data_IF_265425646999
#
_entry.id   IF_265425646999
#
_cell.length_a   1.000
_cell.length_b   1.000
_cell.length_c   1.000
_cell.angle_alpha   90.00
_cell.angle_beta   90.00
_cell.angle_gamma   90.00
#
_symmetry.space_group_name_H-M   'P 1'
#
loop_
_entity.id
_entity.type
_entity.pdbx_description
1 polymer ?
#
# COMPACT_ATOMS: atom_id res chain seq x y z
N UNK A 1 -5.96 -4.39 2.95
CA UNK A 1 -6.43 -4.30 4.61
C UNK A 1 -5.61 -4.80 5.89
N UNK A 2 -6.68 -6.53 6.02
CA UNK A 2 -6.22 -6.78 6.83
C UNK A 2 -4.71 -7.44 6.64
N UNK A 3 -4.01 -7.44 5.58
CA UNK A 3 -2.24 -7.53 5.48
C UNK A 3 -1.55 -6.89 6.60
N UNK A 4 -2.03 -5.63 6.03
CA UNK A 4 -1.24 -4.67 7.01
C UNK A 4 -1.51 -4.52 8.53
N UNK A 5 -2.28 -5.17 8.88
CA UNK A 5 -3.05 -5.41 10.38
C UNK A 5 -2.25 -6.22 10.70
N UNK A 6 -1.92 -7.49 9.88
CA UNK A 6 -1.03 -8.76 10.41
C UNK A 6 0.50 -8.23 10.35
N UNK A 7 0.74 -7.64 9.53
CA UNK A 7 2.23 -7.81 9.19
C UNK A 7 3.01 -6.64 10.27
N UNK A 8 2.13 -5.21 9.97
CA UNK A 8 2.67 -4.31 10.36
C UNK A 8 2.33 -3.75 11.55
N UNK A 9 1.29 -4.75 11.93
CA UNK A 9 0.54 -4.78 13.55
C UNK A 9 1.33 -5.93 14.32
N UNK A 10 0.09 -6.73 14.09
CA UNK A 10 0.71 -7.79 15.18
C UNK A 10 2.08 -8.36 14.70
N UNK A 11 2.98 -8.54 13.79
CA UNK A 11 3.54 -9.04 13.17
C UNK A 11 5.27 -8.31 13.74
N UNK A 12 5.58 -7.00 13.15
CA UNK A 12 5.71 -5.85 13.47
C UNK A 12 6.06 -5.48 14.73
N UNK A 13 4.86 -6.11 15.87
CA UNK A 13 5.47 -5.45 17.17
C UNK A 13 6.03 -6.62 18.05
N UNK A 14 5.91 -7.85 17.37
CA UNK A 14 6.80 -9.05 17.76
C UNK A 14 8.24 -9.12 17.66
N UNK A 15 8.16 -8.86 16.11
CA UNK A 15 9.41 -8.56 15.76
C UNK A 15 10.28 -7.58 16.42
N UNK A 16 10.05 -6.09 16.70
CA UNK A 16 10.55 -4.74 17.51
C UNK A 16 10.94 -4.57 18.60
N UNK A 17 9.91 -6.16 19.15
CA UNK A 17 10.62 -6.42 20.93
C UNK A 17 12.29 -6.85 20.70
N UNK A 18 12.27 -7.44 19.76
CA UNK A 18 13.96 -8.60 19.40
C UNK A 18 14.75 -8.22 18.37
N UNK A 19 14.59 -7.16 17.63
CA UNK A 19 15.31 -7.03 16.35
C UNK A 19 15.22 -5.43 15.65
N UNK A 20 16.53 -5.07 15.33
CA UNK A 20 16.47 -3.47 14.99
C UNK A 20 15.26 -3.82 13.85
N UNK A 21 14.95 -2.23 13.48
CA UNK A 21 13.81 -1.96 12.55
C UNK A 21 14.42 -2.19 10.98
N UNK A 22 15.46 -2.22 10.92
CA UNK A 22 15.60 -2.37 9.14
C UNK A 22 15.23 -4.21 9.21
N UNK A 23 15.90 -4.90 9.95
CA UNK A 23 15.67 -6.35 9.97
C UNK A 23 14.52 -6.83 9.95
N UNK A 24 13.55 -6.33 10.85
CA UNK A 24 12.11 -6.31 10.75
C UNK A 24 11.60 -5.90 9.78
N UNK A 25 11.46 -4.63 8.62
CA UNK A 25 11.15 -4.16 7.33
C UNK A 25 11.81 -5.28 6.58
N UNK A 26 12.94 -6.34 6.40
CA UNK A 26 13.37 -6.76 5.34
C UNK A 26 12.84 -8.57 5.84
N UNK A 27 12.60 -8.77 6.68
CA UNK A 27 12.07 -9.95 7.28
C UNK A 27 10.15 -9.87 6.71
N UNK A 28 9.41 -9.10 7.08
CA UNK A 28 8.34 -8.70 6.70
C UNK A 28 8.35 -8.92 5.00
N UNK A 29 8.98 -8.24 4.81
CA UNK A 29 9.11 -7.81 3.07
C UNK A 29 9.26 -9.08 2.27
N UNK A 30 10.01 -10.33 2.78
CA UNK A 30 10.28 -11.14 1.97
C UNK A 30 9.40 -12.44 3.01
N UNK A 31 8.78 -12.04 4.51
CA UNK A 31 7.10 -12.65 4.13
C UNK A 31 6.39 -12.23 3.02
N UNK A 32 5.68 -11.25 3.09
CA UNK A 32 4.90 -10.53 2.14
C UNK A 32 4.94 -11.10 1.08
N UNK A 33 6.29 -11.08 0.26
CA UNK A 33 6.05 -11.33 -1.42
C UNK A 33 6.38 -13.01 -1.34
N UNK A 34 6.79 -13.72 -0.80
CA UNK A 34 6.58 -15.18 -0.65
C UNK A 34 5.18 -15.51 -0.49
N UNK A 35 4.65 -14.74 0.41
CA UNK A 35 2.83 -15.52 0.56
C UNK A 35 2.27 -14.83 -0.92
N UNK A 36 2.76 -13.63 -1.56
CA UNK A 36 2.67 -12.98 -2.70
C UNK A 36 2.15 -14.26 -3.85
N UNK A 37 3.81 -15.05 -3.77
CA UNK A 37 3.96 -15.78 -4.77
C UNK A 37 3.40 -17.55 -4.55
N UNK A 38 3.18 -17.58 -3.00
CA UNK A 38 2.37 -18.92 -2.55
C UNK A 38 0.85 -18.93 -3.00
N UNK A 39 -0.14 -17.50 -2.86
CA UNK A 39 -1.59 -17.43 -3.91
C UNK A 39 -1.29 -17.02 -4.91
N UNK A 40 0.07 -17.47 -5.91
CA UNK A 40 -0.37 -16.44 -7.28
C UNK A 40 -0.62 -15.33 -7.92
N UNK A 41 -0.11 -14.74 -6.59
CA UNK A 41 -0.05 -13.10 -7.01
C UNK A 41 1.37 -12.27 -7.27
N UNK A 42 1.83 -13.27 -6.99
CA UNK A 42 3.46 -12.60 -7.41
C UNK A 42 4.84 -13.54 -8.10
N UNK A 43 3.70 -14.45 -9.69
CA UNK A 43 4.28 -15.23 -10.54
C UNK A 43 5.30 -15.01 -11.58
N UNK A 44 5.31 -13.45 -11.71
CA UNK A 44 6.53 -12.90 -12.44
C UNK A 44 7.81 -12.71 -12.19
N UNK A 45 9.07 -12.40 -12.95
CA UNK A 45 9.78 -10.94 -11.74
C UNK A 45 9.04 -10.13 -11.87
N UNK A 46 8.75 -9.44 -12.78
CA UNK A 46 8.30 -7.88 -12.51
C UNK A 46 6.98 -7.99 -11.14
N UNK A 47 6.53 -8.56 -10.99
CA UNK A 47 5.51 -8.86 -9.80
C UNK A 47 6.56 -8.88 -8.45
N UNK A 48 7.37 -9.97 -8.47
CA UNK A 48 8.09 -10.42 -7.67
C UNK A 48 8.99 -9.01 -7.28
N UNK A 49 9.74 -8.05 -7.76
CA UNK A 49 10.08 -7.16 -7.98
C UNK A 49 9.31 -6.13 -6.78
N UNK A 50 8.14 -5.64 -7.42
CA UNK A 50 7.21 -5.30 -7.52
C UNK A 50 6.32 -5.17 -5.70
N UNK A 51 6.45 -6.49 -5.61
CA UNK A 51 6.11 -7.13 -3.98
C UNK A 51 6.78 -6.62 -3.10
N UNK A 52 8.41 -7.07 -3.66
CA UNK A 52 9.21 -6.69 -2.72
C UNK A 52 9.35 -5.10 -2.53
N UNK A 53 9.92 -4.48 -3.39
CA UNK A 53 9.69 -2.91 -2.87
C UNK A 53 8.95 -1.95 -2.37
N UNK A 54 7.32 -2.82 -2.54
CA UNK A 54 6.02 -2.12 -1.74
C UNK A 54 6.01 -2.80 -0.90
N UNK A 55 6.46 -3.85 0.21
CA UNK A 55 6.53 -4.13 1.25
C UNK A 55 7.90 -3.92 1.75
N UNK A 56 8.88 -3.10 1.17
CA UNK A 56 9.84 -2.40 2.12
C UNK A 56 9.50 -1.14 2.46
N UNK A 57 8.83 -0.66 1.25
CA UNK A 57 8.02 1.23 1.21
C UNK A 57 7.11 0.84 2.85
N UNK A 58 5.95 0.01 2.61
CA UNK A 58 5.11 0.04 4.01
C UNK A 58 5.95 -0.79 5.26
N UNK A 59 6.90 -1.29 5.20
CA UNK A 59 7.87 -1.49 6.40
C UNK A 59 8.53 -0.16 6.96
N UNK A 60 9.01 0.34 6.02
CA UNK A 60 9.95 1.92 6.47
C UNK A 60 8.54 2.62 7.02
N UNK A 61 7.89 2.86 6.52
CA UNK A 61 6.35 4.04 6.50
C UNK A 61 6.67 3.41 8.31
N UNK A 62 5.97 1.75 8.42
CA UNK A 62 5.35 1.61 10.14
C UNK A 62 6.78 1.99 10.64
N UNK A 63 8.17 1.71 10.56
CA UNK A 63 9.52 1.96 11.34
C UNK A 63 9.51 3.56 11.44
N UNK A 64 9.20 4.24 10.76
CA UNK A 64 9.37 5.90 10.38
C UNK A 64 8.49 6.74 11.40
N UNK A 65 7.30 6.38 11.36
CA UNK A 65 6.12 7.13 11.83
C UNK A 65 5.71 6.29 13.56
N UNK A 66 6.41 5.19 13.11
CA UNK A 66 5.60 4.34 14.40
C UNK A 66 4.17 3.93 14.75
N UNK A 67 4.01 4.57 13.50
CA UNK A 67 1.96 4.54 13.29
C UNK A 67 1.53 3.33 12.08
N UNK A 68 0.53 2.43 12.34
CA UNK A 68 0.07 1.79 11.48
C UNK A 68 -0.41 2.01 10.57
N UNK A 69 -1.35 3.46 10.87
CA UNK A 69 -2.54 3.80 10.00
C UNK A 69 -1.91 4.40 8.81
N UNK A 70 0.03 4.66 8.71
CA UNK A 70 0.57 5.19 8.00
C UNK A 70 0.80 4.59 6.96
N UNK A 71 0.70 3.19 6.94
CA UNK A 71 1.11 1.71 5.92
C UNK A 71 -0.23 1.40 5.27
N UNK A 72 -1.49 1.23 6.32
CA UNK A 72 -2.85 0.88 6.20
C UNK A 72 -3.65 1.75 5.05
N UNK A 73 -3.17 3.16 5.34
CA UNK A 73 -3.96 4.58 4.28
C UNK A 73 -2.86 4.17 3.04
N UNK A 74 -1.59 3.96 3.03
CA UNK A 74 -1.05 4.04 2.07
C UNK A 74 -1.43 2.62 0.79
N UNK A 75 -1.27 1.40 1.32
CA UNK A 75 -1.84 0.54 0.72
C UNK A 75 -3.24 0.37 0.05
N UNK A 76 -4.05 1.05 0.76
CA UNK A 76 -5.64 1.22 0.65
C UNK A 76 -5.67 2.41 -0.46
N UNK A 77 -4.49 3.43 -0.84
CA UNK A 77 -4.64 4.13 -1.62
C UNK A 77 -4.23 3.65 -3.20
N UNK A 78 -3.42 3.21 -2.43
CA UNK A 78 -2.41 1.84 -4.31
C UNK A 78 -3.35 0.65 -4.41
N UNK A 79 -4.61 0.11 -3.59
CA UNK A 79 -5.30 -0.72 -4.27
C UNK A 79 -6.73 -0.16 -4.75
N UNK A 80 -6.96 0.97 -3.93
CA UNK A 80 -7.89 1.52 -4.72
C UNK A 80 -7.87 2.41 -5.90
N UNK A 81 -6.37 2.84 -6.43
CA UNK A 81 -6.25 3.67 -7.68
C UNK A 81 -5.85 2.60 -8.57
N UNK A 82 -5.24 1.14 -8.03
CA UNK A 82 -5.20 -0.17 -8.99
C UNK A 82 -6.32 -0.60 -9.47
N UNK A 83 -7.60 -0.55 -8.54
CA UNK A 83 -9.15 -1.22 -8.76
C UNK A 83 -9.73 0.06 -9.81
N UNK A 84 -9.24 1.55 -9.52
CA UNK A 84 -9.74 2.64 -9.97
C UNK A 84 -8.85 2.80 -11.63
N UNK A 85 -7.72 2.10 -11.84
CA UNK A 85 -7.56 2.36 -13.27
C UNK A 85 -7.08 0.74 -13.93
N UNK A 86 -6.93 -0.36 -13.05
CA UNK A 86 -6.49 -1.58 -13.90
C UNK A 86 -7.72 -2.69 -14.35
N UNK A 87 -9.06 -2.15 -14.21
CA UNK A 87 -9.68 -2.64 -14.78
C UNK A 87 -11.99 -2.82 -14.25
N UNK A 88 -12.20 -3.41 -15.28
CA UNK A 88 -13.76 -3.68 -16.02
C UNK A 88 -14.80 -2.68 -15.45
N UNK A 89 -14.91 -1.69 -14.55
CA UNK A 89 -16.11 -0.79 -14.16
C UNK A 89 -16.65 0.49 -15.07
N UNK A 90 -14.86 0.59 -15.57
CA UNK A 90 -14.49 1.42 -16.62
C UNK A 90 -14.67 1.05 -18.33
N UNK A 91 -16.07 -0.32 -18.71
CA UNK A 91 -15.83 -0.97 -19.72
C UNK A 91 -17.08 -0.42 -20.48
N UNK A 92 -17.81 0.49 -20.76
CA UNK A 92 -18.89 0.88 -21.21
C UNK A 92 -19.04 -0.64 -22.06
N UNK A 93 -20.67 -1.17 -22.09
CA UNK A 93 -20.93 -2.11 -23.74
C UNK A 93 -20.95 -1.00 -24.91
N UNK A 94 -19.74 -1.07 -25.06
CA UNK A 94 -18.93 -0.67 -26.92
C UNK A 94 -18.26 0.03 -26.50
N UNK A 95 -16.71 -0.03 -26.64
CA UNK A 95 -15.81 0.37 -27.73
C UNK A 95 -14.83 1.64 -27.36
N UNK A 96 -14.94 1.81 -26.26
CA UNK A 96 -13.84 2.73 -25.76
C UNK A 96 -12.89 2.30 -24.79
N UNK A 97 -11.79 1.14 -24.93
CA UNK A 97 -10.67 1.22 -24.49
C UNK A 97 -9.98 2.07 -23.70
N UNK A 98 -9.45 2.74 -23.25
CA UNK A 98 -8.55 3.35 -22.39
C UNK A 98 -7.18 2.62 -22.82
N UNK A 99 -6.94 2.32 -24.03
CA UNK A 99 -5.74 1.51 -24.43
C UNK A 99 -4.62 2.13 -23.78
N UNK A 100 -3.92 1.42 -22.60
CA UNK A 100 -3.22 1.82 -22.07
C UNK A 100 -1.54 1.42 -22.45
N UNK A 101 -0.69 2.16 -23.86
CA UNK A 101 0.46 1.21 -24.25
C UNK A 101 1.19 1.17 -23.52
N UNK A 102 1.82 1.62 -22.19
CA UNK A 102 3.07 1.08 -21.14
C UNK A 102 2.56 0.91 -20.12
N UNK A 103 2.09 -0.49 -19.85
CA UNK A 103 1.59 -0.69 -18.32
C UNK A 103 2.34 -0.26 -17.08
N UNK A 104 4.08 -0.37 -17.59
CA UNK A 104 5.01 -0.01 -16.50
C UNK A 104 4.96 1.59 -16.12
N UNK A 105 4.42 2.30 -17.09
CA UNK A 105 4.80 3.73 -16.24
C UNK A 105 3.15 4.30 -15.78
N UNK A 106 1.50 3.20 -16.21
CA UNK A 106 0.75 2.97 -15.54
C UNK A 106 1.00 2.48 -14.10
N UNK A 107 1.27 1.82 -13.60
CA UNK A 107 1.88 0.93 -12.53
C UNK A 107 2.90 2.01 -11.70
N UNK A 108 3.44 2.89 -11.97
CA UNK A 108 4.70 3.55 -11.41
C UNK A 108 3.88 4.77 -11.64
N UNK A 109 3.12 5.57 -12.09
CA UNK A 109 2.35 6.75 -11.95
C UNK A 109 0.87 5.68 -10.99
N UNK A 110 0.27 5.31 -10.82
CA UNK A 110 -0.76 4.36 -10.48
C UNK A 110 -0.16 4.29 -8.92
N UNK A 111 0.40 3.25 -8.72
CA UNK A 111 0.47 2.66 -7.40
C UNK A 111 1.77 3.57 -6.44
N UNK A 112 2.94 3.99 -7.08
CA UNK A 112 3.16 5.28 -6.03
C UNK A 112 3.46 6.52 -6.24
N UNK A 113 2.35 7.12 -7.48
CA UNK A 113 2.86 8.56 -7.35
C UNK A 113 1.03 9.30 -7.07
N UNK A 114 0.08 8.79 -7.48
CA UNK A 114 -1.10 8.68 -6.73
C UNK A 114 -1.43 8.66 -5.65
N UNK A 115 -1.11 7.66 -4.80
CA UNK A 115 -1.29 7.45 -3.13
C UNK A 115 0.04 8.05 -2.49
N UNK A 116 0.78 8.21 -3.28
CA UNK A 116 2.17 9.08 -1.89
C UNK A 116 1.45 10.76 -2.25
N UNK A 117 1.08 11.34 -3.19
CA UNK A 117 0.09 12.72 -2.97
C UNK A 117 -0.99 12.64 -2.78
N UNK A 118 -2.15 11.88 -2.67
CA UNK A 118 -3.67 12.22 -2.03
C UNK A 118 -3.74 11.39 -0.83
N UNK A 119 -3.01 10.20 -0.14
CA UNK A 119 -2.77 9.66 1.06
C UNK A 119 -2.21 10.87 2.51
N UNK A 120 -1.31 11.70 2.23
CA UNK A 120 -0.97 12.13 3.29
C UNK A 120 -2.02 13.71 3.27
N UNK A 121 -2.79 14.24 2.35
CA UNK A 121 -3.47 15.49 2.47
C UNK A 121 -5.14 14.87 3.10
N UNK A 122 -5.25 13.44 2.87
CA UNK A 122 -6.39 12.78 3.28
C UNK A 122 -6.71 12.43 4.36
N UNK A 123 -5.34 12.03 4.84
CA UNK A 123 -5.12 11.55 6.31
C UNK A 123 -4.94 13.04 7.33
N UNK A 124 -4.64 14.56 6.96
CA UNK A 124 -4.63 15.42 7.01
C UNK A 124 -5.83 16.30 7.38
N UNK A 125 -6.70 16.12 6.37
CA UNK A 125 -7.98 16.79 5.88
C UNK A 125 -8.90 15.97 7.20
N UNK A 126 -8.61 14.17 7.58
CA UNK A 126 -9.53 14.18 8.38
C UNK A 126 -9.37 14.18 9.50
N UNK A 127 -7.89 14.71 9.47
CA UNK A 127 -7.16 14.40 11.34
C UNK A 127 -8.03 16.19 11.75
N UNK A 128 -8.01 16.76 10.48
CA UNK A 128 -8.36 18.35 11.52
C UNK A 128 -10.13 18.07 11.33
N UNK A 129 -11.11 17.78 10.66
CA UNK A 129 -12.31 17.48 10.48
C UNK A 129 -12.70 16.89 12.01
N UNK A 130 -12.00 15.58 12.67
CA UNK A 130 -12.02 15.77 13.85
C UNK A 130 -11.96 16.27 15.03
N UNK A 131 -10.76 17.03 14.41
CA UNK A 131 -10.23 18.04 15.77
C UNK A 131 -11.24 19.04 15.72
N UNK A 132 -11.95 19.68 14.93
CA UNK A 132 -12.63 20.36 14.35
C UNK A 132 -14.20 19.81 15.39
N UNK A 133 -14.70 18.03 15.04
CA UNK A 133 -16.09 18.40 16.04
C UNK A 133 -15.69 18.02 16.97
N UNK A 134 -14.27 17.52 18.10
CA UNK A 134 -14.03 17.30 19.39
C UNK A 134 -14.09 18.95 19.95
N UNK A 135 -14.04 20.16 19.58
CA UNK A 135 -14.00 21.35 19.52
C UNK A 135 -15.32 21.95 19.96
N UNK A 136 -16.28 21.35 19.10
CA UNK A 136 -17.88 21.83 19.47
C UNK A 136 -18.47 21.65 20.43
N UNK A 137 -19.07 22.14 21.66
CA UNK A 137 -19.21 21.56 22.97
C UNK A 137 -20.84 20.82 22.97
#
# INVERSE_FOLDING_TARGET
MPEELVFRGYVYRNLADHWPAWACVLGQAVLCTGWGLLIGAARSPDRLVLFLTFAIALGMFRALTGNLWTSVGFHLGCQVTTQLVGGSWITPPAGETLRIDDEALLQIVAFWLVPTVLTPPAIAAVAVVRRARERVP
#
